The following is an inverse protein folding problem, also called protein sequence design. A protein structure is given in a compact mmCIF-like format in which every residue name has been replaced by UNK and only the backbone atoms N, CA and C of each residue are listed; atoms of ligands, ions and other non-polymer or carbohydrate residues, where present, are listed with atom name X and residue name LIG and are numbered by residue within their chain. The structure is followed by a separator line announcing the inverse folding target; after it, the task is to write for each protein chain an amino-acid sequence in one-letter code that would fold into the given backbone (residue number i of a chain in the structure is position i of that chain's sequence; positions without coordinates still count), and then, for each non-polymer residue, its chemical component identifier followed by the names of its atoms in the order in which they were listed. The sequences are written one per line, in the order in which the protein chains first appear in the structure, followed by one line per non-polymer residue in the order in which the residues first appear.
data_IF_496719377196
#
_entry.id   IF_496719377196
#
_cell.length_a   1.000
_cell.length_b   1.000
_cell.length_c   1.000
_cell.angle_alpha   90.00
_cell.angle_beta   90.00
_cell.angle_gamma   90.00
#
_symmetry.space_group_name_H-M   'P 1'
#
loop_
_entity.id
_entity.type
_entity.pdbx_description
1 polymer ?
#
# COMPACT_ATOMS: atom_id res chain seq x y z
N UNK A 1 -11.97 -18.50 -39.87
CA UNK A 1 -12.21 -18.98 -38.89
C UNK A 1 -11.47 -17.79 -37.76
N UNK A 2 -10.06 -17.51 -37.40
CA UNK A 2 -9.61 -16.66 -36.30
C UNK A 2 -9.83 -15.25 -36.41
N UNK A 3 -9.84 -15.21 -37.74
CA UNK A 3 -9.95 -13.67 -38.26
C UNK A 3 -11.30 -13.09 -38.36
N UNK A 4 -11.60 -13.95 -38.25
CA UNK A 4 -13.60 -13.56 -38.24
C UNK A 4 -14.17 -13.62 -36.63
N UNK A 5 -13.84 -14.25 -36.13
CA UNK A 5 -13.90 -13.94 -34.42
C UNK A 5 -12.89 -12.80 -33.88
N UNK A 6 -12.20 -12.38 -34.16
CA UNK A 6 -11.28 -11.31 -34.00
C UNK A 6 -12.41 -9.61 -34.52
N UNK A 7 -12.72 -10.24 -35.68
CA UNK A 7 -13.33 -8.70 -36.11
C UNK A 7 -14.81 -8.70 -35.40
N UNK A 8 -15.64 -9.82 -35.40
CA UNK A 8 -16.21 -9.31 -34.12
C UNK A 8 -16.49 -9.30 -33.11
N UNK A 9 -15.47 -9.50 -32.53
CA UNK A 9 -15.16 -9.32 -30.91
C UNK A 9 -14.06 -7.99 -30.77
N UNK A 10 -13.71 -7.23 -31.96
CA UNK A 10 -12.58 -5.85 -32.04
C UNK A 10 -12.97 -5.17 -30.84
N UNK A 11 -14.15 -4.77 -30.66
CA UNK A 11 -14.60 -3.91 -29.57
C UNK A 11 -14.39 -4.37 -28.15
N UNK A 12 -14.46 -5.79 -27.97
CA UNK A 12 -14.17 -6.41 -26.52
C UNK A 12 -12.41 -6.23 -26.12
N UNK A 13 -12.00 -6.70 -27.17
CA UNK A 13 -10.65 -6.59 -27.16
C UNK A 13 -9.84 -5.47 -27.30
N UNK A 14 -10.29 -4.42 -27.61
CA UNK A 14 -9.85 -3.18 -27.43
C UNK A 14 -10.06 -2.94 -26.06
N UNK A 15 -11.76 -3.02 -25.32
CA UNK A 15 -11.81 -2.85 -24.10
C UNK A 15 -11.12 -3.14 -23.04
N UNK A 16 -10.60 -4.58 -23.58
CA UNK A 16 -9.80 -5.32 -22.40
C UNK A 16 -8.44 -4.93 -22.31
N UNK A 17 -8.25 -3.94 -23.62
CA UNK A 17 -6.45 -3.94 -23.83
C UNK A 17 -6.16 -2.26 -22.59
N UNK A 18 -7.68 -1.72 -22.91
CA UNK A 18 -7.77 0.05 -22.62
C UNK A 18 -7.58 -0.24 -21.09
N UNK A 19 -8.43 -1.51 -20.63
CA UNK A 19 -8.90 -1.67 -19.08
C UNK A 19 -7.56 -1.82 -18.78
N UNK A 20 -6.72 -3.32 -18.85
CA UNK A 20 -5.44 -3.37 -18.55
C UNK A 20 -4.19 -2.06 -18.48
N UNK A 21 -4.41 -1.62 -19.69
CA UNK A 21 -3.77 -0.29 -19.80
C UNK A 21 -4.12 0.76 -18.38
N UNK A 22 -5.44 1.04 -17.97
CA UNK A 22 -6.36 1.78 -16.69
C UNK A 22 -5.94 1.55 -16.14
N UNK A 23 -5.28 0.40 -15.30
CA UNK A 23 -5.28 -0.38 -13.99
C UNK A 23 -3.80 0.16 -14.24
N UNK A 24 -2.66 -0.01 -15.31
CA UNK A 24 -1.32 0.50 -15.25
C UNK A 24 -1.04 1.81 -14.55
N UNK A 25 -2.13 2.42 -15.38
CA UNK A 25 -2.30 3.85 -15.26
C UNK A 25 -2.24 4.51 -13.65
N UNK A 26 -3.38 3.99 -13.39
CA UNK A 26 -3.42 4.22 -11.22
C UNK A 26 -2.25 3.35 -10.86
N UNK A 27 -1.56 2.68 -11.26
CA UNK A 27 -0.53 2.30 -10.87
C UNK A 27 1.01 3.33 -10.49
N UNK A 28 0.89 3.98 -11.97
CA UNK A 28 1.94 4.76 -12.50
C UNK A 28 1.97 6.33 -11.47
N UNK A 29 0.45 6.58 -11.15
CA UNK A 29 0.19 7.80 -10.59
C UNK A 29 0.76 7.25 -9.09
N UNK A 30 0.15 6.38 -8.69
CA UNK A 30 0.09 6.12 -7.18
C UNK A 30 2.01 6.30 -6.73
N UNK A 31 2.82 5.40 -8.02
CA UNK A 31 4.14 5.32 -7.52
C UNK A 31 4.63 6.92 -7.85
N UNK A 32 3.87 7.69 -8.67
CA UNK A 32 4.45 9.09 -8.80
C UNK A 32 4.42 9.48 -7.41
N UNK A 33 3.46 9.42 -6.95
CA UNK A 33 2.56 9.84 -5.34
C UNK A 33 3.81 9.21 -4.40
N UNK A 34 4.65 8.48 -4.84
CA UNK A 34 6.00 7.80 -3.82
C UNK A 34 4.79 6.95 -2.84
N UNK A 35 3.98 6.37 -3.30
CA UNK A 35 3.17 5.38 -2.57
C UNK A 35 3.80 3.98 -2.87
N UNK A 36 4.97 3.71 -1.65
CA UNK A 36 5.94 2.40 -1.71
C UNK A 36 4.68 1.19 -1.41
N UNK A 37 3.91 1.13 -0.92
CA UNK A 37 3.08 -0.12 -0.57
C UNK A 37 1.97 -0.57 -2.34
N UNK A 38 1.80 0.29 -2.91
CA UNK A 38 1.70 0.16 -3.96
C UNK A 38 2.52 -0.79 -5.07
N UNK A 39 4.10 -0.77 -4.81
CA UNK A 39 5.01 -1.21 -6.16
C UNK A 39 5.36 -2.43 -5.66
N UNK A 40 4.89 -3.07 -5.19
CA UNK A 40 5.15 -4.80 -5.29
C UNK A 40 4.51 -5.58 -6.66
N UNK A 41 5.26 -6.20 -6.92
CA UNK A 41 5.09 -7.56 -7.84
C UNK A 41 3.48 -7.80 -7.92
N UNK A 42 3.09 -8.38 -6.93
CA UNK A 42 1.91 -9.15 -6.53
C UNK A 42 0.92 -7.96 -6.35
N UNK A 43 0.96 -6.36 -6.45
CA UNK A 43 -0.04 -5.22 -6.45
C UNK A 43 -0.01 -5.03 -8.12
N UNK A 44 1.26 -4.75 -8.98
CA UNK A 44 1.17 -4.46 -10.37
C UNK A 44 0.18 -5.65 -10.37
N UNK A 45 0.25 -6.88 -10.55
CA UNK A 45 -0.44 -7.50 -11.16
C UNK A 45 -1.60 -7.55 -11.12
N UNK A 46 -2.37 -7.68 -9.74
CA UNK A 46 -3.65 -7.47 -9.19
C UNK A 46 -3.94 -5.71 -9.99
N UNK A 47 -3.47 -4.74 -10.32
CA UNK A 47 -3.60 -3.55 -10.67
C UNK A 47 -4.15 -3.81 -12.47
N UNK A 48 -3.48 -4.39 -12.93
CA UNK A 48 -3.61 -5.01 -14.24
C UNK A 48 -4.91 -6.05 -14.45
N UNK A 49 -4.79 -6.81 -13.04
CA UNK A 49 -5.93 -7.81 -13.47
C UNK A 49 -7.67 -7.50 -13.30
N UNK A 50 -7.43 -6.56 -11.95
CA UNK A 50 -8.82 -6.49 -11.51
C UNK A 50 -9.64 -5.78 -12.96
N UNK A 51 -9.42 -4.56 -13.18
CA UNK A 51 -10.04 -3.67 -14.37
C UNK A 51 -10.58 -4.80 -15.37
N UNK A 52 -9.47 -5.67 -16.30
CA UNK A 52 -9.65 -6.75 -17.24
C UNK A 52 -10.54 -7.65 -16.54
N UNK A 53 -10.33 -8.06 -15.05
CA UNK A 53 -11.18 -9.42 -14.67
C UNK A 53 -13.06 -8.48 -14.77
N UNK A 54 -13.24 -7.82 -14.25
CA UNK A 54 -14.44 -6.93 -13.81
C UNK A 54 -15.06 -6.34 -15.38
N UNK A 55 -14.28 -6.18 -16.43
CA UNK A 55 -14.53 -5.70 -17.54
C UNK A 55 -15.83 -7.42 -17.90
N UNK A 56 -14.95 -8.44 -18.28
CA UNK A 56 -15.23 -9.01 -18.72
C UNK A 56 -16.42 -9.90 -18.01
N UNK A 57 -16.90 -10.01 -16.70
CA UNK A 57 -17.84 -10.36 -15.96
C UNK A 57 -18.64 -9.65 -16.06
N UNK A 58 -18.62 -8.24 -16.16
CA UNK A 58 -19.57 -7.64 -16.65
C UNK A 58 -20.48 -7.62 -17.82
N UNK A 59 -19.53 -7.96 -18.88
CA UNK A 59 -20.02 -8.30 -20.21
C UNK A 59 -20.56 -9.63 -19.95
N UNK A 60 -19.96 -10.57 -19.17
CA UNK A 60 -20.89 -11.85 -19.49
C UNK A 60 -22.03 -12.32 -18.59
N UNK A 61 -22.00 -11.40 -17.82
CA UNK A 61 -23.76 -10.87 -16.77
C UNK A 61 -24.88 -9.62 -17.54
N UNK A 62 -24.34 -8.99 -18.55
CA UNK A 62 -24.99 -8.15 -19.39
C UNK A 62 -26.10 -8.66 -19.99
N UNK A 63 -27.29 -8.84 -19.65
CA UNK A 63 -28.58 -9.09 -20.29
C UNK A 63 -29.44 -10.64 -19.32
N UNK A 64 -28.50 -11.24 -18.37
CA UNK A 64 -29.15 -11.72 -17.43
C UNK A 64 -29.48 -11.40 -16.19
N UNK A 65 -30.18 -11.47 -15.86
CA UNK A 65 -30.63 -11.09 -14.47
C UNK A 65 -30.08 -12.21 -13.58
N UNK A 66 -30.58 -13.27 -13.69
CA UNK A 66 -30.34 -14.26 -13.08
C UNK A 66 -28.86 -14.99 -12.83
N UNK A 67 -28.40 -15.12 -13.98
CA UNK A 67 -26.45 -14.70 -14.13
C UNK A 67 -25.65 -13.67 -13.10
N UNK A 68 -26.31 -12.76 -13.09
CA UNK A 68 -25.96 -11.47 -12.51
C UNK A 68 -26.49 -11.69 -10.95
N UNK A 69 -27.30 -12.14 -10.63
CA UNK A 69 -27.48 -12.27 -9.35
C UNK A 69 -27.14 -13.74 -8.69
N UNK A 70 -26.89 -14.71 -9.17
CA UNK A 70 -26.22 -16.08 -8.62
C UNK A 70 -24.54 -15.35 -8.83
N UNK A 71 -23.89 -14.66 -10.10
CA UNK A 71 -22.20 -13.67 -9.98
C UNK A 71 -22.08 -13.16 -8.48
N UNK A 72 -23.06 -12.43 -7.93
CA UNK A 72 -23.04 -11.51 -6.80
C UNK A 72 -23.22 -12.32 -5.21
N UNK A 73 -24.12 -13.08 -5.56
CA UNK A 73 -24.28 -14.46 -4.93
C UNK A 73 -22.80 -15.11 -4.24
N UNK A 74 -22.18 -15.76 -5.02
CA UNK A 74 -21.28 -16.22 -5.17
C UNK A 74 -19.77 -15.61 -4.59
N UNK A 75 -19.71 -14.17 -5.52
CA UNK A 75 -18.47 -13.40 -4.40
C UNK A 75 -18.80 -13.19 -3.06
N UNK A 76 -19.89 -12.81 -2.92
CA UNK A 76 -19.70 -12.85 -1.11
C UNK A 76 -19.56 -14.24 -0.07
N UNK A 77 -19.54 -14.79 -1.20
CA UNK A 77 -19.18 -16.34 -0.55
C UNK A 77 -17.61 -16.55 -0.34
N UNK A 78 -16.70 -15.58 -1.08
CA UNK A 78 -15.65 -15.63 -1.35
C UNK A 78 -14.96 -14.67 -0.51
N UNK A 79 -15.51 -15.05 1.20
CA UNK A 79 -14.32 -14.05 2.09
C UNK A 79 -13.14 -14.11 1.78
N UNK A 80 -12.25 -12.49 2.09
CA UNK A 80 -10.54 -12.39 1.97
C UNK A 80 -10.66 -12.63 3.82
N UNK A 81 -10.03 -13.56 4.24
CA UNK A 81 -10.07 -14.08 5.77
C UNK A 81 -9.17 -12.93 6.20
N UNK A 82 -8.31 -12.12 5.53
CA UNK A 82 -7.26 -11.39 6.26
C UNK A 82 -7.31 -10.12 6.23
N UNK A 83 -7.35 -9.37 7.17
CA UNK A 83 -7.75 -8.06 6.97
C UNK A 83 -7.29 -7.00 5.82
N UNK A 84 -7.60 -6.22 4.98
CA UNK A 84 -6.70 -5.30 4.10
C UNK A 84 -5.89 -3.95 5.20
N UNK A 85 -4.62 -4.03 4.85
CA UNK A 85 -4.31 -3.41 5.93
C UNK A 85 -3.99 -1.77 5.91
N UNK A 86 -4.08 -1.19 4.51
CA UNK A 86 -4.68 -0.58 4.49
C UNK A 86 -6.14 0.43 3.77
N UNK A 87 -6.88 1.14 4.51
CA UNK A 87 -7.89 1.75 4.16
C UNK A 87 -7.95 2.05 2.46
N UNK A 88 -6.98 3.16 2.58
CA UNK A 88 -6.63 3.60 0.80
C UNK A 88 -5.96 2.32 -0.05
N UNK A 89 -5.62 1.40 0.39
CA UNK A 89 -5.50 0.46 -0.69
C UNK A 89 -6.89 -0.10 -0.77
N UNK A 90 -7.83 -0.63 -0.47
CA UNK A 90 -9.17 -0.89 -0.29
C UNK A 90 -9.74 0.20 -1.16
N UNK A 91 -10.16 1.18 -1.36
CA UNK A 91 -10.33 2.48 -1.98
C UNK A 91 -9.97 2.17 -3.64
N UNK A 92 -8.41 2.00 -3.56
CA UNK A 92 -7.72 1.83 -5.22
C UNK A 92 -8.40 0.32 -5.88
N UNK A 93 -8.48 -0.13 -4.97
CA UNK A 93 -9.62 -1.59 -5.58
C UNK A 93 -10.92 -1.30 -6.00
N UNK A 94 -11.48 -0.74 -4.87
CA UNK A 94 -13.14 -0.64 -5.33
C UNK A 94 -12.94 0.27 -6.65
N UNK A 95 -12.03 1.35 -6.71
CA UNK A 95 -11.83 2.63 -8.34
C UNK A 95 -11.53 1.59 -8.94
N UNK A 96 -10.44 0.28 -9.02
CA UNK A 96 -10.21 -0.51 -10.24
C UNK A 96 -11.40 -1.07 -10.66
N UNK A 97 -11.82 -1.61 -9.66
CA UNK A 97 -13.40 -2.38 -10.21
C UNK A 97 -14.29 -1.82 -10.76
N UNK A 98 -14.64 -0.70 -10.27
CA UNK A 98 -15.52 -0.23 -10.56
C UNK A 98 -14.79 0.79 -12.42
N UNK A 99 -13.94 0.94 -12.56
CA UNK A 99 -13.21 1.39 -13.93
C UNK A 99 -13.48 0.02 -15.09
N UNK A 100 -13.51 -1.08 -14.76
CA UNK A 100 -13.43 -2.30 -15.61
C UNK A 100 -15.02 -2.40 -15.54
N UNK A 101 -16.30 -2.24 -14.76
CA UNK A 101 -17.30 -2.00 -14.93
C UNK A 101 -17.74 -1.09 -15.90
N UNK A 102 -17.15 0.70 -15.24
CA UNK A 102 -17.47 0.96 -16.36
C UNK A 102 -17.38 1.10 -18.32
N UNK A 103 -15.98 0.38 -17.88
CA UNK A 103 -15.42 0.23 -19.45
C UNK A 103 -16.40 -1.02 -20.25
N UNK A 104 -17.23 -1.96 -19.44
CA UNK A 104 -17.96 -2.52 -20.00
C UNK A 104 -19.40 -1.95 -20.23
N UNK A 105 -20.07 -1.12 -19.60
CA UNK A 105 -20.94 -0.20 -20.16
C UNK A 105 -20.52 0.36 -21.32
N UNK A 106 -19.61 1.82 -21.49
CA UNK A 106 -19.57 2.58 -21.90
C UNK A 106 -17.66 2.60 -21.55
N UNK A 107 -16.87 3.13 -23.06
CA UNK A 107 -15.54 2.84 -22.76
C UNK A 107 -15.24 4.17 -22.50
N UNK A 108 -16.18 5.48 -22.91
CA UNK A 108 -15.71 6.49 -22.65
C UNK A 108 -16.15 6.90 -21.33
N UNK A 109 -16.57 6.83 -20.42
CA UNK A 109 -16.86 6.65 -18.93
C UNK A 109 -16.48 6.04 -17.84
N UNK A 110 -15.50 4.70 -18.67
CA UNK A 110 -14.40 4.02 -17.72
C UNK A 110 -13.36 5.19 -18.47
N UNK A 111 -12.92 5.62 -19.32
CA UNK A 111 -11.63 6.25 -19.39
C UNK A 111 -12.01 8.13 -18.92
N UNK A 112 -12.85 8.49 -18.84
CA UNK A 112 -12.98 9.49 -17.52
C UNK A 112 -12.41 9.04 -16.07
N UNK A 113 -13.46 8.28 -15.74
CA UNK A 113 -13.09 7.82 -14.49
C UNK A 113 -11.54 7.54 -14.12
N UNK A 114 -10.92 6.95 -15.12
CA UNK A 114 -9.66 6.62 -14.89
C UNK A 114 -8.54 8.21 -14.83
N UNK A 115 -8.82 8.85 -15.89
CA UNK A 115 -8.28 10.22 -15.85
C UNK A 115 -8.54 11.05 -14.76
N UNK A 116 -10.42 11.00 -14.17
CA UNK A 116 -10.10 11.66 -12.52
C UNK A 116 -9.33 11.14 -11.71
N UNK A 117 -9.12 9.84 -11.52
CA UNK A 117 -8.75 8.90 -10.10
C UNK A 117 -7.17 9.42 -10.28
N UNK A 118 -6.72 9.65 -11.28
CA UNK A 118 -5.09 9.75 -11.94
C UNK A 118 -4.82 11.45 -11.47
N UNK A 119 -5.82 12.18 -12.01
CA UNK A 119 -5.69 13.27 -11.70
C UNK A 119 -5.41 14.22 -9.84
N UNK A 120 -6.90 13.33 -9.58
CA UNK A 120 -6.93 13.42 -7.89
C UNK A 120 -5.23 12.67 -7.20
N UNK A 121 -5.16 11.78 -7.77
CA UNK A 121 -3.61 11.12 -6.99
C UNK A 121 -2.90 11.94 -6.80
N UNK A 122 -2.72 12.71 -8.06
CA UNK A 122 -1.39 13.80 -8.76
C UNK A 122 -1.74 15.00 -8.01
N UNK A 123 -2.87 15.75 -7.78
CA UNK A 123 -2.70 16.86 -7.27
C UNK A 123 -3.02 16.49 -6.03
N UNK A 124 -3.30 15.34 -5.35
CA UNK A 124 -3.21 15.59 -3.86
C UNK A 124 -1.66 15.52 -3.40
N UNK A 125 -0.87 14.79 -4.52
CA UNK A 125 0.55 14.67 -4.37
C UNK A 125 1.37 16.03 -4.60
N UNK A 126 1.16 16.34 -5.26
CA UNK A 126 1.44 18.14 -5.36
C UNK A 126 0.77 18.98 -4.52
N UNK A 127 -0.03 19.04 -4.13
CA UNK A 127 -0.39 19.89 -2.52
C UNK A 127 0.14 18.99 -1.05
N UNK A 128 0.62 18.24 -1.34
CA UNK A 128 1.79 17.86 -0.01
C UNK A 128 2.85 18.22 -0.58
N UNK A 129 3.75 18.36 -1.72
CA UNK A 129 4.54 19.26 -2.43
C UNK A 129 4.89 20.85 -1.88
N UNK A 130 3.24 21.05 -1.87
CA UNK A 130 3.18 22.69 -1.85
C UNK A 130 3.66 23.04 -0.60
N UNK A 131 2.71 22.36 0.27
CA UNK A 131 2.17 22.31 1.70
C UNK A 131 3.21 22.23 2.25
N UNK A 132 4.38 21.61 2.17
CA UNK A 132 5.91 21.28 2.78
C UNK A 132 6.59 22.78 2.52
N UNK A 133 6.61 23.42 1.33
CA UNK A 133 7.10 24.50 1.12
C UNK A 133 6.30 25.62 1.93
N UNK A 134 5.27 25.31 1.95
CA UNK A 134 4.48 26.34 2.57
C UNK A 134 4.36 26.89 4.46
N UNK A 135 5.49 25.53 4.84
CA UNK A 135 5.33 25.09 6.71
C UNK A 135 4.19 24.84 7.17
N UNK A 136 3.04 24.19 6.02
CA UNK A 136 1.97 23.03 6.33
C UNK A 136 2.48 21.89 6.13
N UNK A 137 2.67 21.08 7.82
CA UNK A 137 2.81 19.88 7.65
C UNK A 137 1.49 18.98 8.19
N UNK A 138 0.29 18.99 7.18
CA UNK A 138 -0.72 18.50 7.28
C UNK A 138 -0.77 17.11 6.78
N UNK A 139 0.44 16.69 6.53
CA UNK A 139 0.11 15.14 6.55
C UNK A 139 1.69 14.57 7.67
N UNK A 140 1.42 14.66 8.18
CA UNK A 140 2.11 13.31 9.43
C UNK A 140 1.61 12.44 10.31
N UNK A 141 1.81 11.38 9.42
CA UNK A 141 1.98 10.11 10.37
C UNK A 141 0.16 9.37 10.29
N UNK A 142 0.39 8.61 8.82
CA UNK A 142 0.00 7.33 9.03
C UNK A 142 0.37 5.98 8.07
N UNK A 143 1.28 6.18 7.25
CA UNK A 143 2.19 4.75 7.30
C UNK A 143 3.32 4.85 7.51
N UNK A 144 3.56 4.03 8.68
CA UNK A 144 4.63 3.64 9.03
C UNK A 144 4.87 2.27 8.05
N UNK A 145 4.16 1.39 7.33
CA UNK A 145 4.56 0.61 6.61
C UNK A 145 5.67 1.00 5.32
N UNK A 146 6.21 2.15 5.25
CA UNK A 146 7.02 2.80 4.31
C UNK A 146 8.39 3.16 4.28
N UNK A 147 8.94 3.26 5.59
CA UNK A 147 10.09 3.49 5.76
C UNK A 147 10.34 2.39 6.91
N UNK A 148 11.59 1.45 6.01
CA UNK A 148 12.32 0.83 6.55
C UNK A 148 13.13 1.39 7.67
N UNK A 149 13.11 1.25 8.91
CA UNK A 149 12.91 1.54 10.26
C UNK A 149 13.78 0.37 10.57
N UNK A 150 15.42 0.49 10.96
CA UNK A 150 15.98 -0.72 11.50
C UNK A 150 16.00 -0.26 13.12
N UNK A 151 15.41 -1.39 13.85
CA UNK A 151 14.30 -1.24 14.66
C UNK A 151 15.49 -2.25 15.96
N UNK A 152 16.26 -1.12 17.06
CA UNK A 152 17.11 -1.61 17.70
C UNK A 152 16.70 -1.84 19.39
N UNK A 153 16.06 -3.01 19.76
CA UNK A 153 15.85 -3.12 21.36
C UNK A 153 16.63 -3.40 22.29
N UNK A 154 16.70 -3.20 23.23
CA UNK A 154 17.91 -3.28 24.57
C UNK A 154 16.97 -3.13 25.51
N UNK A 155 17.38 -4.09 26.23
CA UNK A 155 17.16 -4.56 27.96
C UNK A 155 18.10 -4.40 28.63
N UNK A 156 17.83 -3.81 29.91
CA UNK A 156 19.07 -3.61 30.80
C UNK A 156 18.40 -3.72 32.11
N UNK A 157 19.74 -3.71 32.95
CA UNK A 157 19.46 -4.14 34.26
C UNK A 157 19.11 -2.61 35.29
N UNK A 158 19.65 -1.70 34.74
CA UNK A 158 19.63 -0.24 35.15
C UNK A 158 19.43 0.66 34.35
N UNK A 159 19.27 1.97 34.89
CA UNK A 159 18.82 3.15 33.54
C UNK A 159 20.42 3.39 32.67
N UNK A 160 20.11 3.61 31.87
CA UNK A 160 21.78 3.89 30.47
C UNK A 160 21.26 5.52 30.10
N UNK A 161 22.19 6.35 30.68
CA UNK A 161 21.55 7.57 30.35
C UNK A 161 22.12 8.20 29.14
N UNK A 162 22.72 7.50 28.29
CA UNK A 162 23.56 7.96 27.28
C UNK A 162 22.10 7.13 26.25
N UNK A 163 21.51 5.96 26.39
CA UNK A 163 19.82 5.64 25.64
C UNK A 163 19.29 6.69 26.38
N UNK A 164 18.76 7.27 27.26
CA UNK A 164 17.55 8.20 27.62
C UNK A 164 17.47 9.54 26.86
N UNK A 165 18.91 9.81 26.36
CA UNK A 165 19.01 11.16 25.57
C UNK A 165 19.20 11.07 24.69
N UNK A 166 19.26 9.67 23.88
CA UNK A 166 19.48 9.35 22.07
C UNK A 166 18.22 9.89 21.19
N UNK A 167 18.56 10.82 20.08
CA UNK A 167 18.15 11.52 19.09
C UNK A 167 16.94 10.43 18.89
N UNK A 168 17.40 8.77 18.69
CA UNK A 168 16.77 7.77 17.72
C UNK A 168 15.68 7.18 18.96
N UNK A 169 15.77 7.31 20.17
CA UNK A 169 14.87 6.79 21.20
C UNK A 169 13.37 7.19 20.84
N UNK A 170 12.80 6.42 20.40
CA UNK A 170 11.30 5.75 20.42
C UNK A 170 10.19 5.68 21.63
N UNK A 171 10.97 4.71 22.48
CA UNK A 171 10.42 4.26 23.99
C UNK A 171 11.06 4.04 24.72
N UNK A 172 10.64 4.11 25.99
CA UNK A 172 11.33 3.92 27.18
C UNK A 172 10.16 2.84 28.17
N UNK A 173 10.33 2.12 28.34
CA UNK A 173 9.65 1.34 29.63
C UNK A 173 10.42 1.03 30.77
N UNK A 174 10.42 1.10 32.03
CA UNK A 174 11.16 0.98 33.38
C UNK A 174 9.63 0.20 34.21
N UNK A 175 9.98 -1.05 33.92
CA UNK A 175 9.69 -1.95 35.00
C UNK A 175 9.95 -2.40 36.17
N UNK A 176 9.24 -1.54 37.19
CA UNK A 176 10.17 -1.65 38.54
C UNK A 176 9.46 -3.18 39.47
N UNK A 177 8.76 -4.23 38.77
CA UNK A 177 8.05 -5.45 39.18
C UNK A 177 9.65 -5.80 38.98
N UNK A 178 10.07 -6.02 37.54
CA UNK A 178 10.97 -7.46 36.76
C UNK A 178 12.37 -6.55 36.90
N UNK A 179 12.47 -5.10 37.58
CA UNK A 179 13.62 -4.52 38.19
C UNK A 179 14.63 -4.39 36.20
N UNK A 180 13.84 -4.16 35.26
CA UNK A 180 14.44 -4.39 33.96
C UNK A 180 13.75 -3.19 33.45
N UNK A 181 14.86 -2.59 32.30
CA UNK A 181 14.57 -1.26 31.84
C UNK A 181 14.57 -2.03 30.25
N UNK A 182 13.40 -1.35 29.42
CA UNK A 182 13.56 -1.96 28.20
C UNK A 182 13.65 -0.33 27.40
N UNK A 183 14.23 -0.38 26.13
CA UNK A 183 14.53 1.12 25.30
C UNK A 183 14.39 0.18 23.93
N UNK A 184 13.71 1.29 23.17
CA UNK A 184 12.93 1.02 21.80
C UNK A 184 13.65 1.92 20.93
N UNK A 185 14.90 2.11 20.11
CA UNK A 185 15.48 2.69 18.94
C UNK A 185 15.17 2.83 17.82
N UNK A 186 15.11 3.64 16.81
CA UNK A 186 14.91 3.66 15.85
C UNK A 186 15.45 4.24 14.78
N UNK A 187 16.10 4.21 13.67
CA UNK A 187 16.56 4.80 12.37
C UNK A 187 16.80 4.13 10.84
N UNK A 188 16.43 5.15 10.18
CA UNK A 188 16.57 4.54 8.75
C UNK A 188 17.73 4.54 8.34
N UNK A 189 19.08 4.98 9.11
CA UNK A 189 20.25 4.44 8.74
C UNK A 189 20.94 2.77 9.43
N UNK A 190 21.36 1.86 8.82
CA UNK A 190 21.93 0.70 9.23
C UNK A 190 23.07 0.89 9.94
N UNK A 191 23.85 2.01 9.49
CA UNK A 191 25.39 2.19 10.30
C UNK A 191 24.81 2.75 11.73
N UNK A 192 23.92 3.83 11.93
CA UNK A 192 23.72 4.40 13.16
C UNK A 192 23.20 3.34 13.99
N UNK A 193 22.16 2.02 14.12
CA UNK A 193 21.60 1.35 14.77
C UNK A 193 22.91 0.23 15.15
N UNK A 194 23.56 0.07 14.21
CA UNK A 194 24.89 -1.15 14.16
C UNK A 194 26.04 -0.22 15.42
N UNK A 195 25.77 1.00 15.02
CA UNK A 195 27.27 2.18 16.34
C UNK A 195 26.50 1.82 17.10
N UNK A 196 25.18 2.29 17.51
CA UNK A 196 25.01 2.30 19.08
C UNK A 196 24.59 1.02 19.76
N UNK A 197 24.52 -0.25 19.12
CA UNK A 197 24.38 -1.95 19.33
C UNK A 197 26.32 -2.04 19.56
N UNK A 198 27.34 -1.75 18.86
CA UNK A 198 28.59 -1.43 19.03
C UNK A 198 28.70 -0.63 21.01
N UNK A 199 28.26 0.04 20.58
CA UNK A 199 28.36 1.16 21.88
C UNK A 199 27.74 0.24 23.26
N UNK A 200 26.71 -0.74 23.27
CA UNK A 200 25.47 -1.39 24.35
C UNK A 200 26.70 -2.83 24.53
N UNK A 201 27.43 -2.90 23.52
CA UNK A 201 27.63 -4.84 23.54
C UNK A 201 28.88 -4.62 24.44
N UNK A 202 29.57 -3.47 25.10
CA UNK A 202 30.29 -3.49 25.85
C UNK A 202 29.84 -3.28 27.94
N UNK A 203 28.48 -3.10 27.96
CA UNK A 203 28.23 -2.48 28.93
C UNK A 203 27.51 -3.39 30.09
N UNK A 204 27.86 -3.38 31.13
CA UNK A 204 27.70 -5.06 31.73
C UNK A 204 26.09 -4.87 32.17
N UNK A 205 25.44 -3.82 32.40
CA UNK A 205 24.41 -3.32 32.24
C UNK A 205 23.09 -3.98 31.54
N UNK A 206 23.37 -4.49 30.28
CA UNK A 206 22.64 -5.00 29.45
C UNK A 206 22.96 -6.43 29.58
N UNK A 207 21.05 -6.55 29.57
CA UNK A 207 21.07 -8.03 29.42
C UNK A 207 20.10 -8.52 28.34
N UNK A 208 20.17 -7.73 27.12
CA UNK A 208 19.94 -8.59 26.00
C UNK A 208 19.99 -7.46 24.97
N UNK A 209 20.59 -7.75 23.78
CA UNK A 209 20.20 -6.74 22.35
C UNK A 209 19.41 -7.39 21.39
N UNK A 210 18.50 -6.82 20.94
CA UNK A 210 17.76 -7.62 19.63
C UNK A 210 18.00 -6.49 18.77
N UNK A 211 18.39 -6.68 17.28
CA UNK A 211 18.38 -5.41 16.13
C UNK A 211 17.49 -6.34 15.57
N UNK A 212 16.37 -5.68 14.72
CA UNK A 212 15.73 -6.15 13.50
C UNK A 212 15.28 -4.91 12.42
N UNK A 213 16.39 -5.43 11.36
CA UNK A 213 16.79 -4.75 9.80
C UNK A 213 15.08 -4.90 9.17
N UNK A 214 14.38 -4.00 8.97
CA UNK A 214 13.44 -3.49 7.94
C UNK A 214 14.07 -3.34 6.52
#
# INVERSE_FOLDING_TARGET
MINQILVDNSVLFLGTFLAMISGLSVRIALSLAKQKWASTYHHTMSYTLLPLITLVITKVISGNIALSLGMIGALSIVRFRNPVKNPFELVIFFALITIGISMAVNLNYGLLLVATIDVVIIISYLVEVLGKKFGFHTYSLSFEEGNSHNILEITASDNIPYLDNNKFLLQYVNNKASGEVHYRLSSKSREDMEKIRFSSEDNENILGIELRYS
#
